data_IF_340882570314
#
_entry.id   IF_340882570314
#
_cell.length_a   1.000
_cell.length_b   1.000
_cell.length_c   1.000
_cell.angle_alpha   90.00
_cell.angle_beta   90.00
_cell.angle_gamma   90.00
#
_symmetry.space_group_name_H-M   'P 1'
#
loop_
_entity.id
_entity.type
_entity.pdbx_description
1 polymer ?
#
# COMPACT_ATOMS: atom_id res chain seq x y z
N UNK A 1 -20.58 -28.56 21.89
CA UNK A 1 -21.79 -27.68 22.38
C UNK A 1 -21.05 -26.29 21.81
N UNK A 2 -22.62 -25.88 20.58
CA UNK A 2 -22.36 -24.53 20.66
C UNK A 2 -22.14 -23.13 21.07
N UNK A 3 -21.29 -22.69 21.72
CA UNK A 3 -21.52 -21.43 22.35
C UNK A 3 -22.35 -20.87 21.94
N UNK A 4 -23.42 -20.69 23.16
CA UNK A 4 -24.61 -19.05 23.00
C UNK A 4 -23.73 -18.10 22.83
N UNK A 5 -22.69 -17.68 23.20
CA UNK A 5 -22.02 -16.12 23.23
C UNK A 5 -20.40 -16.63 22.59
N UNK A 6 -19.56 -15.31 21.70
CA UNK A 6 -18.68 -15.47 21.80
C UNK A 6 -18.12 -14.12 22.24
N UNK A 7 -16.71 -14.25 22.42
CA UNK A 7 -15.92 -13.14 22.44
C UNK A 7 -15.10 -12.61 21.87
N UNK A 8 -15.36 -11.25 20.98
CA UNK A 8 -14.70 -10.90 19.94
C UNK A 8 -13.78 -9.90 20.43
N UNK A 9 -12.50 -10.04 19.90
CA UNK A 9 -11.57 -9.20 20.45
C UNK A 9 -11.29 -8.31 18.56
N UNK A 10 -11.56 -7.06 19.31
CA UNK A 10 -11.67 -5.42 18.22
C UNK A 10 -10.66 -5.17 18.36
N UNK A 11 -9.90 -5.16 16.95
CA UNK A 11 -8.50 -4.51 16.72
C UNK A 11 -8.56 -2.76 15.55
N UNK A 12 -8.73 -2.19 16.58
CA UNK A 12 -9.24 -1.00 15.46
C UNK A 12 -7.79 0.24 14.98
N UNK A 13 -7.59 -0.15 13.91
CA UNK A 13 -6.78 0.21 12.67
C UNK A 13 -7.00 1.30 11.80
N UNK A 14 -8.19 2.32 12.69
CA UNK A 14 -8.64 3.77 11.96
C UNK A 14 -8.36 5.07 13.20
N UNK A 15 -8.76 4.53 14.49
CA UNK A 15 -8.27 5.64 15.26
C UNK A 15 -6.74 5.87 15.78
N UNK A 16 -6.07 6.80 16.10
CA UNK A 16 -5.04 7.15 16.59
C UNK A 16 -4.62 6.32 17.66
N UNK A 17 -5.86 6.37 18.90
CA UNK A 17 -6.12 5.70 20.02
C UNK A 17 -6.52 4.51 19.38
N UNK A 18 -5.32 3.17 19.36
CA UNK A 18 -5.79 1.58 19.48
C UNK A 18 -6.84 1.30 20.66
N UNK A 19 -7.60 1.06 20.14
CA UNK A 19 -9.03 0.64 20.95
C UNK A 19 -9.27 -0.66 21.22
N UNK A 20 -8.32 -1.52 21.64
CA UNK A 20 -8.43 -2.69 21.89
C UNK A 20 -9.98 -3.28 23.04
N UNK A 21 -11.31 -3.72 21.81
CA UNK A 21 -12.13 -3.95 22.89
C UNK A 21 -12.77 -5.60 22.75
N UNK A 22 -12.76 -6.31 24.03
CA UNK A 22 -13.52 -7.58 24.10
C UNK A 22 -14.98 -7.03 23.95
N UNK A 23 -15.56 -7.82 22.58
CA UNK A 23 -17.27 -7.67 22.42
C UNK A 23 -17.89 -8.80 22.61
N UNK A 24 -18.61 -8.68 23.91
CA UNK A 24 -19.81 -9.97 23.87
C UNK A 24 -20.64 -10.26 22.81
N UNK A 25 -20.82 -11.20 21.99
CA UNK A 25 -21.76 -11.03 20.80
C UNK A 25 -22.51 -12.56 21.00
N UNK A 26 -23.84 -12.08 20.68
CA UNK A 26 -24.19 -13.36 20.47
C UNK A 26 -24.24 -14.44 19.30
N UNK A 27 -23.84 -15.93 19.33
CA UNK A 27 -23.99 -16.35 17.70
C UNK A 27 -24.45 -16.35 16.55
N UNK A 28 -25.66 -15.67 17.11
CA UNK A 28 -26.36 -15.30 15.72
C UNK A 28 -26.59 -13.72 15.60
N UNK A 29 -25.75 -13.28 15.86
CA UNK A 29 -25.49 -11.71 15.91
C UNK A 29 -24.76 -11.50 14.53
N UNK A 30 -25.47 -10.81 13.17
CA UNK A 30 -25.18 -10.36 11.88
C UNK A 30 -23.66 -9.07 12.04
N UNK A 31 -23.19 -9.41 11.13
CA UNK A 31 -21.91 -8.38 11.00
C UNK A 31 -22.29 -6.74 10.73
N UNK A 32 -23.52 -6.64 9.91
CA UNK A 32 -24.56 -5.20 9.74
C UNK A 32 -24.64 -5.02 11.12
N UNK A 33 -25.31 -5.56 12.46
CA UNK A 33 -25.77 -5.13 13.50
C UNK A 33 -24.49 -4.87 14.63
N UNK A 34 -23.46 -5.93 13.78
CA UNK A 34 -21.24 -5.42 14.90
C UNK A 34 -21.26 -4.05 14.34
N UNK A 35 -21.43 -3.99 13.01
CA UNK A 35 -21.09 -2.85 12.36
C UNK A 35 -21.82 -1.58 13.03
N UNK A 36 -22.85 -1.18 13.07
CA UNK A 36 -24.22 -0.41 13.57
C UNK A 36 -23.75 -0.36 14.85
N UNK A 37 -23.40 -1.34 15.60
CA UNK A 37 -22.95 -1.20 17.06
C UNK A 37 -21.77 -0.07 16.95
N UNK A 38 -20.84 -0.86 16.24
CA UNK A 38 -19.11 0.15 16.36
C UNK A 38 -19.37 1.26 15.45
N UNK A 39 -20.05 1.40 14.50
CA UNK A 39 -20.21 3.05 14.39
C UNK A 39 -20.30 4.16 15.74
N UNK A 40 -21.30 3.62 16.60
CA UNK A 40 -20.92 4.69 17.45
C UNK A 40 -19.84 4.93 18.59
N UNK A 41 -19.11 4.51 18.30
CA UNK A 41 -17.57 4.45 18.28
C UNK A 41 -16.75 5.03 17.50
N UNK A 42 -16.86 4.50 15.90
CA UNK A 42 -15.88 4.28 14.71
C UNK A 42 -16.96 5.65 13.95
N UNK A 43 -16.71 7.09 14.22
CA UNK A 43 -17.43 8.06 13.64
C UNK A 43 -17.23 7.95 11.97
N UNK A 44 -16.63 7.04 11.35
CA UNK A 44 -16.20 6.87 10.07
C UNK A 44 -16.42 5.46 9.23
N UNK A 45 -16.52 5.54 7.80
CA UNK A 45 -17.13 4.53 7.57
C UNK A 45 -15.64 3.47 7.24
N UNK A 46 -16.40 2.28 7.44
CA UNK A 46 -15.04 1.15 7.58
C UNK A 46 -15.70 -0.41 7.29
N UNK A 47 -14.90 -1.11 6.85
CA UNK A 47 -15.07 -2.43 6.45
C UNK A 47 -14.69 -3.17 7.82
N UNK A 48 -15.19 -4.71 7.87
CA UNK A 48 -15.15 -4.96 9.29
C UNK A 48 -13.80 -6.50 8.34
N UNK A 49 -12.57 -6.84 8.74
CA UNK A 49 -11.72 -7.89 8.41
C UNK A 49 -11.75 -8.77 9.41
N UNK A 50 -11.69 -10.13 8.89
CA UNK A 50 -11.08 -11.33 9.73
C UNK A 50 -10.62 -12.38 8.44
N UNK A 51 -8.81 -12.52 9.13
CA UNK A 51 -8.10 -13.15 8.09
C UNK A 51 -7.58 -12.53 6.90
N UNK A 52 -7.47 -11.58 6.86
CA UNK A 52 -7.35 -10.50 5.58
C UNK A 52 -8.94 -10.61 4.56
N UNK A 53 -9.62 -11.62 4.68
CA UNK A 53 -10.99 -11.08 4.29
C UNK A 53 -12.34 -10.00 4.53
N UNK A 54 -12.61 -9.48 3.87
CA UNK A 54 -13.62 -8.53 5.01
C UNK A 54 -15.20 -8.90 4.23
N UNK A 55 -15.84 -9.06 5.89
CA UNK A 55 -16.81 -9.78 6.09
C UNK A 55 -17.92 -9.33 5.74
N UNK A 56 -18.70 -10.18 4.83
CA UNK A 56 -20.50 -9.60 4.24
C UNK A 56 -21.23 -9.29 5.50
N UNK A 57 -21.82 -8.08 5.35
CA UNK A 57 -23.09 -7.82 6.82
C UNK A 57 -24.02 -8.59 6.78
N UNK A 58 -24.18 -9.46 5.97
CA UNK A 58 -25.58 -10.76 5.93
C UNK A 58 -24.85 -12.10 6.91
N UNK A 59 -23.26 -11.93 7.05
CA UNK A 59 -22.89 -13.32 7.70
C UNK A 59 -22.97 -12.76 9.37
N UNK A 60 -22.99 -14.14 9.77
CA UNK A 60 -23.43 -14.18 11.29
C UNK A 60 -21.66 -14.30 12.18
N UNK A 61 -22.04 -14.32 13.32
CA UNK A 61 -20.65 -14.44 14.57
C UNK A 61 -20.51 -15.75 14.34
N UNK A 62 -21.11 -16.85 14.28
CA UNK A 62 -20.97 -18.36 14.48
C UNK A 62 -20.32 -18.95 12.98
N UNK A 63 -20.71 -18.36 11.99
CA UNK A 63 -20.02 -18.29 10.69
C UNK A 63 -18.88 -18.10 10.25
N UNK A 64 -18.49 -16.98 11.27
CA UNK A 64 -16.80 -16.33 11.06
C UNK A 64 -15.84 -17.07 12.15
N UNK A 65 -16.91 -17.57 13.18
CA UNK A 65 -16.21 -18.51 14.57
C UNK A 65 -16.04 -20.20 13.52
N UNK A 66 -16.62 -20.46 12.85
CA UNK A 66 -16.54 -21.87 12.24
C UNK A 66 -15.48 -21.72 11.46
N UNK A 67 -14.98 -21.31 10.62
CA UNK A 67 -14.29 -20.90 9.77
C UNK A 67 -12.73 -20.92 9.88
N UNK A 68 -12.67 -20.48 11.17
CA UNK A 68 -11.27 -20.38 11.61
C UNK A 68 -11.05 -19.94 13.46
N UNK A 69 -10.04 -20.86 14.33
CA UNK A 69 -9.81 -20.71 15.31
C UNK A 69 -9.28 -18.80 15.95
N UNK A 70 -9.12 -17.75 14.86
CA UNK A 70 -9.14 -16.71 15.52
C UNK A 70 -10.52 -15.93 15.99
N UNK A 71 -10.49 -15.23 17.65
CA UNK A 71 -11.32 -14.53 17.81
C UNK A 71 -11.40 -13.13 17.29
N UNK A 72 -10.67 -12.61 16.89
CA UNK A 72 -9.95 -11.23 16.54
C UNK A 72 -9.88 -10.59 15.15
N UNK A 73 -11.47 -9.52 15.30
CA UNK A 73 -11.73 -8.77 13.76
C UNK A 73 -10.92 -7.51 14.02
N UNK A 74 -10.40 -7.09 12.62
CA UNK A 74 -9.70 -6.29 12.43
C UNK A 74 -10.47 -4.98 12.00
N UNK A 75 -10.57 -3.89 12.39
CA UNK A 75 -11.56 -2.78 11.98
C UNK A 75 -10.44 -1.88 10.94
N UNK A 76 -11.14 -1.84 9.63
CA UNK A 76 -9.59 -0.93 8.50
C UNK A 76 -10.33 0.19 7.96
N UNK A 77 -10.62 1.64 7.51
CA UNK A 77 -10.80 2.43 7.47
C UNK A 77 -11.03 1.90 5.51
N UNK A 78 -12.46 2.08 4.99
CA UNK A 78 -13.13 1.80 3.99
C UNK A 78 -12.38 2.57 2.70
N UNK A 79 -11.47 2.67 2.06
CA UNK A 79 -11.07 3.58 1.20
C UNK A 79 -11.76 3.19 -0.32
N UNK A 80 -12.19 4.57 -0.46
CA UNK A 80 -13.15 3.97 -1.83
C UNK A 80 -11.99 3.72 -3.20
N UNK A 81 -12.50 3.12 -3.67
CA UNK A 81 -11.56 2.29 -5.22
C UNK A 81 -11.20 3.65 -5.98
N UNK A 82 -12.07 4.55 -6.20
CA UNK A 82 -11.34 6.16 -6.93
C UNK A 82 -10.01 6.35 -6.27
N UNK A 83 -10.57 6.69 -5.24
CA UNK A 83 -9.42 6.84 -4.18
C UNK A 83 -7.47 6.62 -4.19
N UNK A 84 -7.97 4.94 -4.48
CA UNK A 84 -6.70 3.95 -4.83
C UNK A 84 -6.76 4.30 -5.67
N UNK A 85 -7.29 4.22 -7.31
CA UNK A 85 -7.09 4.67 -8.45
C UNK A 85 -6.27 5.99 -8.07
N UNK A 86 -6.91 6.76 -7.92
CA UNK A 86 -5.82 8.32 -7.77
C UNK A 86 -4.81 8.10 -7.22
N UNK A 87 -4.63 7.52 -5.78
CA UNK A 87 -3.04 7.08 -5.31
C UNK A 87 -2.03 6.45 -5.93
N UNK A 88 -2.91 5.63 -6.72
CA UNK A 88 -1.79 4.62 -7.49
C UNK A 88 -1.77 5.22 -8.71
N UNK A 89 -2.20 6.21 -9.23
CA UNK A 89 -2.21 7.03 -10.48
C UNK A 89 -1.17 8.20 -10.16
N UNK A 90 -1.07 8.62 -9.02
CA UNK A 90 -0.34 9.66 -8.49
C UNK A 90 1.04 9.31 -8.66
N UNK A 91 1.12 7.73 -7.83
CA UNK A 91 2.49 7.17 -7.43
C UNK A 91 3.02 7.04 -9.17
N UNK A 92 2.15 6.09 -9.72
CA UNK A 92 2.89 5.95 -10.97
C UNK A 92 3.35 7.18 -12.09
N UNK A 93 2.30 8.36 -11.87
CA UNK A 93 3.41 9.59 -12.70
C UNK A 93 4.48 10.18 -11.86
N UNK A 94 4.80 10.18 -10.65
CA UNK A 94 6.25 10.12 -9.58
C UNK A 94 7.23 9.26 -9.95
N UNK A 95 7.13 7.80 -10.29
CA UNK A 95 7.98 7.22 -11.26
C UNK A 95 8.29 7.45 -12.15
N UNK A 96 7.63 7.38 -12.73
CA UNK A 96 7.55 7.88 -14.64
C UNK A 96 8.56 9.20 -15.05
N UNK A 97 8.06 10.61 -14.29
CA UNK A 97 8.91 11.28 -13.68
C UNK A 97 10.32 10.95 -13.50
N UNK A 98 10.76 10.63 -12.47
CA UNK A 98 12.02 9.77 -11.65
C UNK A 98 12.33 8.86 -13.03
N UNK A 99 12.23 8.26 -13.73
CA UNK A 99 12.63 7.20 -14.64
C UNK A 99 12.93 8.57 -15.90
N UNK A 100 12.13 9.20 -16.85
CA UNK A 100 12.69 10.32 -17.96
C UNK A 100 13.76 11.26 -16.70
N UNK A 101 13.58 11.66 -15.77
CA UNK A 101 14.97 12.29 -15.38
C UNK A 101 15.99 11.72 -15.29
N UNK A 102 15.86 10.86 -14.84
CA UNK A 102 17.49 9.57 -14.53
C UNK A 102 17.25 9.20 -16.30
N UNK A 103 16.93 8.95 -17.35
CA UNK A 103 17.77 8.96 -18.45
C UNK A 103 17.99 9.94 -19.14
N UNK A 104 17.29 10.87 -19.11
CA UNK A 104 17.76 12.45 -19.08
C UNK A 104 19.25 13.00 -19.19
N UNK A 105 19.48 12.57 -17.65
CA UNK A 105 20.60 12.82 -16.85
C UNK A 105 21.73 11.67 -17.44
N UNK A 106 21.36 10.16 -17.36
CA UNK A 106 22.62 9.83 -18.39
C UNK A 106 23.03 10.17 -19.24
N UNK A 107 22.14 10.44 -20.55
CA UNK A 107 22.25 10.48 -21.97
C UNK A 107 23.01 11.67 -22.21
N UNK A 108 23.11 12.61 -21.16
CA UNK A 108 24.07 13.96 -20.59
C UNK A 108 25.53 13.64 -20.67
N UNK A 109 25.49 12.74 -19.34
CA UNK A 109 26.84 11.92 -18.59
C UNK A 109 27.44 11.10 -20.02
N UNK A 110 26.88 10.85 -20.57
CA UNK A 110 27.44 9.80 -21.82
C UNK A 110 28.07 10.81 -23.32
N UNK A 111 26.98 11.78 -23.52
CA UNK A 111 27.54 12.43 -24.48
C UNK A 111 28.70 13.30 -24.23
N UNK A 112 28.51 13.63 -22.78
CA UNK A 112 29.82 14.64 -22.26
C UNK A 112 31.34 13.74 -22.24
N UNK A 113 31.10 12.62 -22.29
CA UNK A 113 32.13 11.64 -22.01
C UNK A 113 32.53 11.34 -23.39
N UNK A 114 31.97 11.37 -24.24
CA UNK A 114 32.50 11.18 -25.64
C UNK A 114 32.71 12.39 -26.49
N UNK A 115 32.35 13.31 -26.05
CA UNK A 115 32.77 14.34 -26.78
C UNK A 115 34.46 15.01 -25.77
N UNK A 116 34.93 14.62 -24.30
CA UNK A 116 36.28 14.52 -24.29
C UNK A 116 36.90 13.26 -24.21
N UNK A 117 36.27 12.38 -24.74
CA UNK A 117 37.33 11.17 -25.49
C UNK A 117 37.35 11.67 -27.15
N UNK A 118 36.38 12.20 -27.94
CA UNK A 118 36.86 12.84 -28.97
C UNK A 118 38.20 13.91 -29.16
N UNK A 119 38.11 14.92 -27.87
CA UNK A 119 39.07 16.09 -27.96
C UNK A 119 40.43 15.16 -27.79
N UNK A 120 40.70 14.45 -26.72
CA UNK A 120 41.88 13.65 -26.43
C UNK A 120 42.34 12.82 -27.26
N UNK A 121 41.51 12.02 -28.85
CA UNK A 121 41.61 11.67 -29.69
C UNK A 121 42.53 12.66 -30.69
N UNK A 122 41.71 13.80 -30.81
CA UNK A 122 42.10 14.97 -31.30
C UNK A 122 43.29 15.13 -31.45
N UNK A 123 43.92 15.35 -30.01
CA UNK A 123 45.26 15.93 -29.55
C UNK A 123 46.13 14.99 -30.07
N UNK A 124 45.89 14.14 -29.48
CA UNK A 124 47.25 12.94 -30.04
C UNK A 124 47.19 12.50 -31.36
N UNK A 125 46.07 13.15 -32.25
CA UNK A 125 47.11 12.80 -33.89
C UNK A 125 47.46 13.91 -33.96
N UNK A 126 46.99 15.40 -33.76
CA UNK A 126 47.79 16.28 -34.24
C UNK A 126 49.25 16.85 -33.08
N UNK A 127 49.08 15.98 -32.23
CA UNK A 127 50.91 15.41 -31.71
C UNK A 127 51.79 14.66 -32.35
N UNK A 128 50.92 13.80 -32.77
CA UNK A 128 51.51 12.55 -33.55
C UNK A 128 51.68 13.31 -35.57
N UNK A 129 51.17 14.51 -36.25
CA UNK A 129 51.32 14.79 -37.22
C UNK A 129 52.47 15.65 -36.85
N UNK A 130 52.55 16.38 -35.90
CA UNK A 130 53.74 17.43 -35.70
C UNK A 130 55.10 17.12 -35.28
N UNK A 131 55.04 15.05 -34.75
CA UNK A 131 56.15 14.50 -34.96
C UNK A 131 56.60 13.85 -36.06
N UNK A 132 55.87 13.98 -37.25
CA UNK A 132 56.50 13.27 -38.07
C UNK A 132 56.97 14.55 -39.00
N UNK A 133 56.79 15.90 -38.69
CA UNK A 133 57.38 17.11 -39.53
C UNK A 133 58.22 17.52 -39.51
N UNK A 134 59.11 16.82 -38.48
CA UNK A 134 60.65 17.09 -37.93
C UNK A 134 61.63 16.11 -38.16
#
# INVERSE_FOLDING_TARGET
>A
MRKNEYDLFVDDQISSKKYQVTLKCKYYTKVSQLKKYLHKFIKQNFDIIHNDITLVESMIVDQIFSLHCQNIITICRKIDPMIEILVNHKIYKLFRMNYYHRRSVLKQKICKVNQIHHQQLFQENAQHVRSKIK
#
